data_IF_299003864837
#
_entry.id   IF_299003864837
#
_cell.length_a   1.000
_cell.length_b   1.000
_cell.length_c   1.000
_cell.angle_alpha   90.00
_cell.angle_beta   90.00
_cell.angle_gamma   90.00
#
_symmetry.space_group_name_H-M   'P 1'
#
loop_
_entity.id
_entity.type
_entity.pdbx_description
1 polymer ?
#
# COMPACT_ATOMS: atom_id res chain seq x y z
N UNK A 1 -19.29 14.74 -5.17
CA UNK A 1 -19.83 13.90 -5.99
C UNK A 1 -18.86 13.76 -7.53
N UNK A 2 -18.99 12.72 -8.26
CA UNK A 2 -18.28 12.43 -9.32
C UNK A 2 -18.94 11.39 -10.22
N UNK A 3 -18.75 12.06 -11.49
CA UNK A 3 -19.98 11.31 -12.84
C UNK A 3 -19.25 10.10 -13.04
N UNK A 4 -18.04 10.17 -12.89
CA UNK A 4 -17.12 8.31 -12.82
C UNK A 4 -17.79 7.35 -11.69
N UNK A 5 -18.77 7.48 -10.94
CA UNK A 5 -19.63 6.12 -10.75
C UNK A 5 -21.17 6.69 -11.10
N UNK A 6 -21.52 5.52 -10.52
CA UNK A 6 -23.56 5.38 -11.31
C UNK A 6 -23.88 6.49 -10.43
N UNK A 7 -25.12 6.87 -10.60
CA UNK A 7 -25.96 8.44 -10.45
C UNK A 7 -26.30 7.62 -8.85
N UNK A 8 -26.52 6.52 -8.08
CA UNK A 8 -26.36 6.13 -6.76
C UNK A 8 -25.26 6.21 -5.44
N UNK A 9 -24.09 5.88 -7.02
CA UNK A 9 -23.02 5.86 -6.17
C UNK A 9 -22.13 6.92 -5.91
N UNK A 10 -22.55 8.27 -6.55
CA UNK A 10 -21.79 9.46 -7.07
C UNK A 10 -21.45 10.23 -5.53
N UNK A 11 -21.99 10.46 -4.66
CA UNK A 11 -21.63 10.75 -3.53
C UNK A 11 -20.93 10.13 -2.58
N UNK A 12 -20.03 11.08 -2.13
CA UNK A 12 -19.08 10.82 -0.86
C UNK A 12 -18.90 11.49 0.44
N UNK A 13 -19.52 10.96 1.91
CA UNK A 13 -19.70 12.17 2.58
C UNK A 13 -17.85 11.95 2.83
N UNK A 14 -16.84 13.16 3.41
CA UNK A 14 -15.49 13.06 3.44
C UNK A 14 -15.20 14.23 4.82
N UNK A 15 -14.64 13.88 5.66
CA UNK A 15 -14.65 14.80 6.68
C UNK A 15 -13.28 14.44 7.31
N UNK A 16 -12.63 15.61 8.10
CA UNK A 16 -11.23 15.32 9.13
C UNK A 16 -11.57 16.73 10.18
N UNK A 17 -10.77 16.09 11.35
CA UNK A 17 -10.81 17.05 12.69
C UNK A 17 -9.11 17.08 12.94
N UNK A 18 -8.75 18.26 13.20
CA UNK A 18 -7.23 18.57 14.06
C UNK A 18 -7.34 19.38 14.72
N UNK A 19 -6.20 18.45 15.94
CA UNK A 19 -6.02 19.44 17.04
C UNK A 19 -4.38 19.48 17.27
N UNK A 20 -3.74 20.41 17.72
CA UNK A 20 -2.50 20.26 18.19
C UNK A 20 -2.35 21.65 19.23
N UNK A 21 -1.47 21.20 20.15
CA UNK A 21 -1.38 21.45 21.64
C UNK A 21 -0.33 22.01 21.94
N UNK A 22 0.55 23.49 21.80
CA UNK A 22 1.88 23.82 22.18
C UNK A 22 2.15 23.37 23.94
N UNK A 23 1.97 22.47 23.91
CA UNK A 23 2.65 22.27 25.31
C UNK A 23 3.36 23.16 26.46
N UNK A 24 4.84 23.69 25.54
CA UNK A 24 5.78 24.39 25.97
C UNK A 24 5.13 25.55 26.64
N UNK A 25 3.87 26.17 26.41
CA UNK A 25 3.36 27.43 26.56
C UNK A 25 2.21 26.99 28.35
N UNK A 26 2.24 25.57 28.61
CA UNK A 26 1.63 25.49 29.37
C UNK A 26 2.22 25.61 30.64
N UNK A 27 1.63 26.89 32.25
CA UNK A 27 2.57 26.91 33.41
C UNK A 27 3.67 25.62 33.77
N UNK A 28 2.82 23.98 33.81
CA UNK A 28 3.54 22.96 34.39
C UNK A 28 4.87 22.70 33.47
N UNK A 29 5.33 23.53 32.01
CA UNK A 29 6.47 22.93 31.34
C UNK A 29 7.63 24.55 32.07
N UNK A 30 7.18 25.50 32.77
CA UNK A 30 8.14 26.28 33.11
C UNK A 30 9.51 25.65 33.65
N UNK A 31 9.75 24.68 34.58
CA UNK A 31 11.08 24.35 34.15
C UNK A 31 11.51 23.48 33.61
N UNK A 32 11.26 23.37 32.74
CA UNK A 32 11.51 22.54 31.09
C UNK A 32 12.18 23.90 29.83
N UNK A 33 11.56 24.90 30.30
CA UNK A 33 11.71 25.88 29.20
C UNK A 33 13.45 26.61 29.31
N UNK A 34 14.65 25.47 30.06
CA UNK A 34 16.10 26.34 29.92
C UNK A 34 16.66 25.52 28.68
N UNK A 35 16.17 24.35 28.66
CA UNK A 35 16.26 23.25 27.67
C UNK A 35 15.56 23.00 26.38
N UNK A 36 14.47 22.84 26.90
CA UNK A 36 13.17 22.75 26.00
C UNK A 36 12.79 23.65 25.27
N UNK A 37 12.61 24.44 24.14
CA UNK A 37 12.19 25.70 23.51
C UNK A 37 11.11 25.52 22.97
N UNK A 38 10.42 24.52 22.37
CA UNK A 38 9.21 24.07 22.22
C UNK A 38 8.76 22.91 22.09
N UNK A 39 7.82 22.54 22.56
CA UNK A 39 6.82 21.36 22.40
C UNK A 39 5.69 21.56 22.20
N UNK A 40 5.30 20.68 21.17
CA UNK A 40 3.54 20.77 20.57
C UNK A 40 3.47 18.97 20.39
N UNK A 41 1.98 18.46 20.45
CA UNK A 41 1.83 17.93 20.29
C UNK A 41 0.68 18.18 18.92
N UNK A 42 0.51 16.81 17.93
CA UNK A 42 -0.61 16.90 16.96
C UNK A 42 -1.25 16.28 16.90
N UNK A 43 -2.31 15.80 16.29
CA UNK A 43 -3.43 14.69 16.27
C UNK A 43 -4.08 15.29 15.09
N UNK A 44 -4.35 14.29 13.92
CA UNK A 44 -5.69 14.12 13.04
C UNK A 44 -5.97 13.10 12.75
N UNK A 45 -7.19 13.02 12.46
CA UNK A 45 -8.07 12.44 12.00
C UNK A 45 -8.83 12.74 10.53
N UNK A 46 -9.16 11.80 9.77
CA UNK A 46 -10.06 12.08 8.76
C UNK A 46 -10.21 11.15 7.77
N UNK A 47 -11.71 10.89 6.99
CA UNK A 47 -11.83 9.89 6.11
C UNK A 47 -11.68 10.80 4.63
N UNK A 48 -11.11 10.22 3.59
CA UNK A 48 -11.03 10.64 2.18
C UNK A 48 -11.30 9.86 1.23
N UNK A 49 -11.99 9.98 0.04
CA UNK A 49 -12.05 9.23 -0.89
C UNK A 49 -11.33 9.29 -2.15
N UNK A 50 -10.93 7.93 -2.74
CA UNK A 50 -10.38 7.80 -3.93
C UNK A 50 -11.37 7.24 -5.38
N UNK A 51 -11.46 7.59 -6.69
CA UNK A 51 -12.32 7.48 -7.31
C UNK A 51 -11.46 6.60 -8.28
N UNK A 52 -11.96 5.22 -9.01
CA UNK A 52 -11.66 4.61 -10.04
C UNK A 52 -10.93 5.67 -10.99
N UNK A 53 -9.66 4.74 -11.22
CA UNK A 53 -8.95 5.74 -12.63
C UNK A 53 -9.96 5.52 -13.79
N UNK A 54 -10.73 5.19 -14.29
CA UNK A 54 -11.46 4.79 -15.67
C UNK A 54 -12.58 5.71 -15.40
N UNK A 55 -12.94 7.12 -17.08
CA UNK A 55 -14.21 7.33 -16.12
C UNK A 55 -15.23 6.66 -16.67
N UNK A 56 -15.44 5.29 -17.29
CA UNK A 56 -16.69 4.87 -17.36
C UNK A 56 -16.17 3.15 -16.64
N UNK A 57 -15.50 2.86 -15.70
CA UNK A 57 -15.74 1.80 -15.14
C UNK A 57 -16.68 1.07 -14.71
N UNK A 58 -17.72 1.85 -14.70
CA UNK A 58 -18.83 1.38 -14.53
C UNK A 58 -20.03 1.03 -15.16
N UNK A 59 -19.78 1.19 -16.49
CA UNK A 59 -20.60 1.13 -17.25
C UNK A 59 -19.97 0.03 -18.39
N UNK A 60 -20.94 -0.96 -19.27
CA UNK A 60 -20.78 -2.49 -19.84
C UNK A 60 -20.34 -1.26 -21.55
N UNK A 61 -18.75 -1.92 -22.07
CA UNK A 61 -18.04 -1.36 -22.99
C UNK A 61 -18.00 -2.20 -23.96
N UNK A 62 -18.28 -1.84 -25.07
CA UNK A 62 -17.93 -2.84 -25.89
C UNK A 62 -16.78 -2.45 -27.26
N UNK A 63 -15.91 -2.72 -27.58
CA UNK A 63 -14.83 -2.40 -28.87
C UNK A 63 -15.32 -3.16 -30.42
N UNK A 64 -14.65 -2.74 -30.75
CA UNK A 64 -14.68 -2.59 -32.80
C UNK A 64 -13.56 -3.03 -33.49
N UNK A 65 -12.42 -3.83 -32.18
CA UNK A 65 -11.07 -4.62 -32.77
C UNK A 65 -11.30 -5.47 -33.62
N UNK A 66 -12.08 -6.44 -33.22
CA UNK A 66 -12.17 -7.48 -33.83
C UNK A 66 -12.85 -8.05 -35.10
N UNK A 67 -12.05 -8.40 -35.95
CA UNK A 67 -12.63 -9.13 -37.39
C UNK A 67 -12.84 -10.54 -37.23
N UNK A 68 -13.91 -10.52 -38.41
CA UNK A 68 -14.52 -11.57 -38.78
C UNK A 68 -14.54 -11.34 -40.37
N UNK A 69 -13.74 -12.77 -41.10
CA UNK A 69 -13.78 -12.59 -42.19
C UNK A 69 -13.88 -10.79 -42.79
N UNK A 70 -12.84 -10.63 -42.49
CA UNK A 70 -12.65 -8.93 -42.79
C UNK A 70 -13.51 -7.93 -42.89
N UNK A 71 -14.94 -8.36 -42.18
CA UNK A 71 -15.71 -7.29 -41.46
C UNK A 71 -15.45 -6.94 -40.31
N UNK A 72 -15.58 -5.90 -39.52
CA UNK A 72 -15.47 -5.25 -38.29
C UNK A 72 -16.66 -6.22 -37.21
N UNK A 73 -16.45 -6.72 -36.35
CA UNK A 73 -16.65 -7.42 -35.60
C UNK A 73 -17.12 -6.49 -33.92
N UNK A 74 -18.08 -6.61 -33.50
CA UNK A 74 -18.49 -5.88 -32.12
C UNK A 74 -18.26 -7.02 -30.44
N UNK A 75 -17.39 -6.81 -29.98
CA UNK A 75 -17.26 -7.60 -29.18
C UNK A 75 -17.23 -6.43 -27.58
N UNK A 76 -18.20 -7.17 -26.73
CA UNK A 76 -18.08 -6.70 -25.48
C UNK A 76 -16.80 -6.67 -24.21
N UNK A 77 -16.28 -5.59 -24.46
CA UNK A 77 -14.63 -5.31 -23.94
C UNK A 77 -15.12 -4.90 -22.12
N UNK A 78 -15.75 -4.93 -21.62
CA UNK A 78 -15.99 -4.65 -20.63
C UNK A 78 -17.25 -4.99 -19.36
N UNK A 79 -17.41 -5.77 -18.48
CA UNK A 79 -18.77 -5.48 -17.80
C UNK A 79 -19.35 -4.75 -17.13
N UNK A 80 -20.18 -3.91 -17.18
CA UNK A 80 -20.78 -3.52 -16.61
C UNK A 80 -21.07 -3.16 -14.74
N UNK A 81 -20.90 -2.53 -14.24
CA UNK A 81 -20.90 -3.01 -12.52
C UNK A 81 -21.57 -1.37 -12.08
N UNK A 82 -22.63 -1.62 -11.92
CA UNK A 82 -23.37 0.05 -11.30
C UNK A 82 -23.37 0.24 -10.03
N UNK A 83 -22.67 -1.05 -9.15
CA UNK A 83 -22.29 -0.93 -7.86
C UNK A 83 -21.21 -0.63 -7.22
N UNK A 84 -20.21 -0.23 -8.17
CA UNK A 84 -18.83 0.67 -8.04
C UNK A 84 -18.82 1.42 -7.29
N UNK A 85 -17.91 1.77 -6.27
CA UNK A 85 -18.34 3.16 -5.32
C UNK A 85 -16.75 3.35 -4.92
N UNK A 86 -17.07 4.55 -3.81
CA UNK A 86 -15.61 5.28 -3.68
C UNK A 86 -14.51 4.09 -2.80
N UNK A 87 -13.14 4.10 -3.02
CA UNK A 87 -12.53 3.91 -1.82
C UNK A 87 -12.48 4.70 -0.80
N UNK A 88 -12.37 4.21 0.41
CA UNK A 88 -12.54 4.51 2.09
C UNK A 88 -11.60 4.69 2.53
N UNK A 89 -10.67 6.13 2.41
CA UNK A 89 -9.53 6.16 2.88
C UNK A 89 -9.34 7.09 4.38
N UNK A 90 -9.03 6.41 5.62
CA UNK A 90 -9.49 6.30 7.34
C UNK A 90 -7.44 6.75 7.46
N UNK A 91 -7.48 7.90 8.11
CA UNK A 91 -6.27 8.35 8.05
C UNK A 91 -6.23 8.69 9.77
N UNK A 92 -5.11 8.71 10.10
CA UNK A 92 -4.69 8.80 11.55
C UNK A 92 -3.35 9.32 11.74
N UNK A 93 -3.57 10.64 11.83
CA UNK A 93 -1.60 10.79 12.05
C UNK A 93 -2.06 11.33 13.30
N UNK A 94 -0.64 11.32 14.38
CA UNK A 94 0.04 11.72 15.75
C UNK A 94 1.19 12.49 14.95
N UNK A 95 1.37 13.77 15.70
CA UNK A 95 2.86 14.34 15.79
C UNK A 95 3.29 14.97 16.64
N UNK A 96 4.72 14.82 16.73
CA UNK A 96 5.21 15.41 17.98
C UNK A 96 6.48 16.34 17.39
N UNK A 97 6.61 17.46 17.68
CA UNK A 97 7.28 18.21 17.29
C UNK A 97 7.85 18.86 18.90
N UNK A 98 9.67 19.34 18.60
CA UNK A 98 10.10 19.61 19.87
C UNK A 98 11.38 19.90 19.46
N UNK A 99 11.86 21.23 20.21
CA UNK A 99 13.06 21.74 19.69
C UNK A 99 14.12 21.87 21.29
N UNK A 100 15.12 21.57 20.98
CA UNK A 100 16.51 21.44 22.55
C UNK A 100 17.26 22.45 22.30
N UNK A 101 17.14 23.59 23.26
CA UNK A 101 19.06 24.10 23.64
C UNK A 101 18.50 25.35 22.16
N UNK A 102 17.47 25.60 21.47
CA UNK A 102 18.10 26.32 19.95
C UNK A 102 18.27 25.81 18.76
N UNK A 103 18.48 24.88 18.97
CA UNK A 103 19.95 23.84 17.90
C UNK A 103 19.44 23.00 17.23
N UNK A 104 18.74 22.19 18.23
CA UNK A 104 17.89 21.08 17.51
C UNK A 104 16.88 20.89 17.30
N UNK A 105 15.92 20.39 16.64
CA UNK A 105 14.15 20.62 16.16
C UNK A 105 14.16 18.81 15.55
N UNK A 106 13.54 18.58 16.26
CA UNK A 106 12.83 17.41 16.02
C UNK A 106 11.20 16.95 15.51
N UNK A 107 11.11 15.98 14.12
CA UNK A 107 9.30 16.02 14.27
C UNK A 107 9.70 14.17 14.80
N UNK A 108 8.49 13.53 15.00
CA UNK A 108 8.03 12.77 14.59
C UNK A 108 6.91 12.09 14.65
N UNK A 109 6.40 11.86 13.71
CA UNK A 109 5.32 11.67 13.14
C UNK A 109 4.69 9.54 13.46
N UNK A 110 3.64 9.24 13.64
CA UNK A 110 3.13 8.16 13.39
C UNK A 110 1.74 8.05 12.98
N UNK A 111 1.35 7.55 11.83
CA UNK A 111 0.59 7.35 10.96
C UNK A 111 -0.02 6.11 10.59
N UNK A 112 -1.25 5.82 10.69
CA UNK A 112 -2.09 4.64 10.27
C UNK A 112 -2.75 5.27 8.94
N UNK A 113 -3.23 5.04 7.83
CA UNK A 113 -4.00 4.53 7.01
C UNK A 113 -4.25 3.06 6.41
N UNK A 114 -5.77 3.16 6.45
CA UNK A 114 -6.90 2.08 6.31
C UNK A 114 -7.49 2.27 5.34
N UNK A 115 -7.46 1.54 3.85
CA UNK A 115 -8.17 1.76 2.57
C UNK A 115 -9.00 0.67 2.54
N UNK A 116 -10.36 1.25 2.77
CA UNK A 116 -11.59 0.28 2.55
C UNK A 116 -12.24 0.32 1.33
N UNK A 117 -12.83 -0.65 0.74
CA UNK A 117 -13.64 -0.94 -0.36
C UNK A 117 -12.17 -0.29 -1.55
N UNK A 118 -11.28 -1.57 -1.82
CA UNK A 118 -10.62 -1.15 -2.55
C UNK A 118 -10.61 -1.62 -4.22
N UNK A 119 -10.64 -0.60 -5.11
CA UNK A 119 -11.11 -0.68 -6.19
C UNK A 119 -9.82 -1.97 -7.14
N UNK A 120 -10.02 -2.98 -6.93
CA UNK A 120 -9.61 -4.15 -7.73
C UNK A 120 -9.64 -4.96 -8.73
N UNK A 121 -9.36 -5.42 -9.86
CA UNK A 121 -9.77 -6.07 -10.93
C UNK A 121 -9.67 -8.17 -9.94
N UNK A 122 -11.00 -8.27 -9.91
CA UNK A 122 -11.29 -9.49 -9.40
C UNK A 122 -11.04 -10.33 -10.97
N UNK A 123 -10.26 -11.57 -10.82
CA UNK A 123 -10.01 -12.46 -11.67
C UNK A 123 -11.27 -13.52 -12.03
N UNK A 124 -12.06 -13.69 -13.17
CA UNK A 124 -13.10 -14.69 -12.86
C UNK A 124 -13.07 -15.75 -14.00
N UNK A 125 -14.19 -16.51 -14.04
CA UNK A 125 -13.78 -17.59 -15.09
C UNK A 125 -13.56 -17.23 -16.94
N UNK A 126 -12.68 -17.66 -17.36
CA UNK A 126 -12.95 -17.41 -18.79
C UNK A 126 -13.79 -17.59 -19.98
N UNK A 127 -14.78 -18.61 -19.38
CA UNK A 127 -16.18 -18.94 -19.73
C UNK A 127 -16.60 -17.83 -19.51
N UNK A 128 -16.87 -16.92 -18.98
CA UNK A 128 -17.60 -15.34 -18.68
C UNK A 128 -17.16 -14.94 -20.38
N UNK A 129 -16.38 -14.86 -20.81
CA UNK A 129 -15.58 -14.35 -21.70
C UNK A 129 -14.57 -13.34 -21.35
N UNK A 130 -14.20 -12.90 -20.18
CA UNK A 130 -13.62 -11.62 -19.58
C UNK A 130 -12.56 -12.70 -18.56
N UNK A 131 -11.74 -12.12 -18.76
CA UNK A 131 -10.38 -12.43 -17.39
C UNK A 131 -10.79 -11.75 -16.58
N UNK A 132 -11.20 -10.71 -15.98
CA UNK A 132 -11.22 -10.11 -14.55
C UNK A 132 -12.73 -8.68 -14.60
N UNK A 133 -13.24 -8.77 -13.33
CA UNK A 133 -14.24 -7.83 -13.36
C UNK A 133 -13.97 -6.64 -12.18
N UNK A 134 -13.65 -5.35 -12.64
CA UNK A 134 -13.30 -4.27 -11.77
C UNK A 134 -14.64 -4.33 -10.58
N UNK A 135 -14.14 -4.32 -9.32
CA UNK A 135 -14.92 -4.47 -8.38
C UNK A 135 -14.44 -3.50 -6.92
N UNK A 136 -15.32 -3.30 -5.78
CA UNK A 136 -15.14 -2.80 -4.40
C UNK A 136 -14.96 -3.86 -3.27
N UNK A 137 -13.28 -4.13 -3.69
CA UNK A 137 -12.83 -5.92 -2.51
C UNK A 137 -11.84 -5.11 -1.89
N UNK A 138 -11.90 -5.86 -0.43
CA UNK A 138 -10.74 -6.13 -0.06
C UNK A 138 -10.32 -4.46 1.06
N UNK A 139 -9.19 -4.81 1.82
CA UNK A 139 -9.22 -3.69 2.77
C UNK A 139 -7.37 -3.88 2.55
N UNK A 140 -6.85 -2.69 2.54
CA UNK A 140 -5.12 -2.85 2.92
C UNK A 140 -5.19 -1.40 4.07
N UNK A 141 -4.43 -2.01 4.63
CA UNK A 141 -3.74 -0.86 6.02
C UNK A 141 -2.02 -0.83 5.71
N UNK A 142 -1.77 0.29 5.44
CA UNK A 142 -0.43 1.34 5.63
C UNK A 142 -0.06 1.81 7.69
N UNK A 143 0.69 1.47 8.40
CA UNK A 143 1.31 2.02 9.12
C UNK A 143 2.86 2.49 9.21
N UNK A 144 3.12 3.68 9.62
CA UNK A 144 4.55 3.84 9.85
C UNK A 144 4.59 4.82 10.79
N UNK A 145 6.11 4.87 11.37
CA UNK A 145 6.84 5.71 12.14
C UNK A 145 8.04 6.66 11.26
N UNK A 146 7.89 7.85 11.34
CA UNK A 146 8.69 8.81 10.34
C UNK A 146 9.86 9.52 11.52
N UNK A 147 11.15 10.01 11.58
CA UNK A 147 11.57 10.93 12.62
C UNK A 147 12.54 11.47 11.55
N UNK A 148 12.30 12.72 11.64
CA UNK A 148 13.40 14.08 11.61
C UNK A 148 14.09 14.84 12.54
N UNK A 149 15.40 14.89 12.09
CA UNK A 149 16.06 15.80 13.33
C UNK A 149 17.01 16.77 12.32
N UNK A 150 16.56 18.40 12.77
CA UNK A 150 17.63 18.82 12.37
C UNK A 150 18.31 19.95 13.34
N UNK A 151 19.42 19.61 13.27
CA UNK A 151 20.44 20.61 14.32
C UNK A 151 21.18 21.41 13.86
N UNK A 152 21.81 22.41 14.37
CA UNK A 152 23.00 23.28 14.36
C UNK A 152 24.04 23.02 15.19
N UNK A 153 25.05 22.24 14.29
CA UNK A 153 26.16 21.82 15.23
C UNK A 153 26.95 22.82 15.64
N UNK A 154 27.46 23.79 14.93
CA UNK A 154 28.35 24.49 14.75
C UNK A 154 27.82 26.52 14.30
N UNK A 155 27.67 27.17 14.77
CA UNK A 155 27.54 28.68 14.66
C UNK A 155 28.79 29.57 14.90
N UNK A 156 29.41 29.98 14.25
CA UNK A 156 30.19 30.92 14.39
C UNK A 156 29.89 32.18 13.46
N UNK A 157 30.55 33.47 13.65
CA UNK A 157 30.58 34.19 12.48
C UNK A 157 30.98 34.40 11.20
N UNK A 158 31.95 33.47 11.51
CA UNK A 158 32.24 33.02 9.58
C UNK A 158 32.29 31.20 9.57
N UNK A 159 31.68 30.70 10.20
CA UNK A 159 31.29 28.79 10.20
C UNK A 159 30.24 28.31 10.58
N UNK A 160 29.15 28.38 10.15
CA UNK A 160 27.86 27.11 10.21
C UNK A 160 28.02 25.71 9.67
N UNK A 161 27.82 24.53 10.87
CA UNK A 161 27.76 23.56 10.64
C UNK A 161 26.57 23.05 10.97
N UNK A 162 25.23 22.19 9.98
CA UNK A 162 23.84 22.43 9.97
C UNK A 162 23.89 20.39 9.72
N UNK A 163 23.28 19.73 10.65
CA UNK A 163 22.96 18.32 10.14
C UNK A 163 21.41 18.04 9.86
N UNK A 164 20.91 17.72 9.16
CA UNK A 164 20.05 17.25 8.60
C UNK A 164 19.78 15.47 8.49
N UNK A 165 18.87 14.20 9.42
CA UNK A 165 19.22 13.43 9.79
C UNK A 165 17.24 13.43 9.34
N UNK A 166 16.97 11.92 8.57
CA UNK A 166 15.45 11.30 8.06
C UNK A 166 15.44 9.71 8.16
N UNK A 167 14.75 9.21 8.89
CA UNK A 167 14.21 7.85 8.97
C UNK A 167 12.69 7.86 8.99
N UNK A 168 12.10 6.90 8.40
CA UNK A 168 10.98 6.27 8.12
C UNK A 168 10.83 4.97 8.05
N UNK A 169 9.79 4.90 8.70
CA UNK A 169 9.91 2.82 8.44
C UNK A 169 8.18 2.62 8.37
N UNK A 170 7.68 2.02 7.16
CA UNK A 170 6.15 1.88 6.43
C UNK A 170 5.85 0.56 6.73
N UNK A 171 5.02 -0.27 7.17
CA UNK A 171 4.53 -1.40 7.13
C UNK A 171 2.86 -1.00 5.87
N UNK A 172 3.16 -1.96 4.73
CA UNK A 172 1.64 -2.54 4.30
C UNK A 172 1.21 -3.78 4.35
N UNK A 173 -0.10 -3.85 4.39
CA UNK A 173 -0.67 -5.21 4.93
C UNK A 173 -2.24 -5.32 4.34
N UNK A 174 -2.47 -5.97 3.55
CA UNK A 174 -3.51 -6.59 3.28
C UNK A 174 -4.35 -7.31 4.40
N UNK A 175 -5.30 -6.80 5.19
CA UNK A 175 -6.21 -7.01 5.97
C UNK A 175 -7.60 -8.21 5.21
N UNK A 176 -7.99 -7.99 4.27
CA UNK A 176 -8.98 -8.31 3.51
C UNK A 176 -9.08 -8.35 2.12
N UNK A 177 -9.47 -9.49 1.52
CA UNK A 177 -9.70 -9.78 0.20
C UNK A 177 -11.35 -10.10 0.31
N UNK A 178 -11.47 -10.18 -1.11
CA UNK A 178 -13.48 -10.19 -1.89
C UNK A 178 -13.60 -11.41 -0.24
N UNK A 179 -13.39 -12.17 0.00
CA UNK A 179 -13.99 -12.90 1.68
C UNK A 179 -14.39 -14.30 0.90
N UNK A 180 -13.86 -14.69 -0.70
CA UNK A 180 -14.33 -16.05 -1.20
C UNK A 180 -12.83 -16.72 -1.67
N UNK A 181 -11.56 -15.18 -1.51
CA UNK A 181 -10.64 -15.81 -2.06
C UNK A 181 -9.40 -15.29 -0.96
N UNK A 182 -8.50 -15.94 -0.71
CA UNK A 182 -7.35 -15.36 0.28
C UNK A 182 -6.31 -15.23 -0.21
N UNK A 183 -5.94 -15.40 -1.47
CA UNK A 183 -4.74 -15.10 -2.17
C UNK A 183 -5.23 -14.55 -3.46
N UNK A 184 -4.72 -13.94 -4.37
CA UNK A 184 -4.81 -13.78 -5.77
C UNK A 184 -3.35 -13.19 -6.19
N UNK A 185 -3.61 -14.12 -7.52
CA UNK A 185 -2.17 -14.23 -7.99
C UNK A 185 -2.19 -13.43 -9.43
N UNK A 186 -1.44 -12.50 -9.61
CA UNK A 186 -0.93 -11.87 -10.95
C UNK A 186 0.23 -11.45 -11.57
N UNK A 187 0.44 -12.15 -12.52
CA UNK A 187 1.96 -12.21 -12.97
C UNK A 187 3.02 -12.77 -12.02
N UNK A 188 3.92 -11.95 -11.45
CA UNK A 188 5.18 -11.95 -10.58
C UNK A 188 4.30 -11.41 -9.54
N UNK A 189 3.60 -11.64 -9.08
CA UNK A 189 2.58 -10.85 -7.47
C UNK A 189 1.82 -11.67 -7.11
N UNK A 190 1.83 -11.44 -5.70
CA UNK A 190 0.61 -12.30 -4.90
C UNK A 190 -0.23 -11.20 -3.97
N UNK A 191 -1.01 -11.19 -4.36
CA UNK A 191 -1.80 -10.43 -3.38
C UNK A 191 -2.78 -11.41 -2.26
N UNK A 192 -1.68 -11.49 -0.97
CA UNK A 192 -2.55 -12.36 0.32
C UNK A 192 -2.88 -11.63 1.65
N UNK A 193 -3.84 -12.34 2.11
CA UNK A 193 -4.14 -11.72 3.27
C UNK A 193 -3.11 -12.13 4.13
N UNK A 194 -1.95 -10.62 5.40
CA UNK A 194 -1.31 -10.90 5.91
C UNK A 194 0.07 -10.29 5.11
N UNK A 195 0.16 -10.04 4.04
CA UNK A 195 1.27 -9.70 3.03
C UNK A 195 0.81 -8.35 3.03
N UNK A 196 1.73 -7.94 2.30
CA UNK A 196 2.43 -6.31 1.54
C UNK A 196 1.44 -6.73 0.36
N UNK A 197 1.15 -5.49 -0.02
CA UNK A 197 0.04 -5.34 -1.44
C UNK A 197 0.62 -5.98 -2.72
N UNK A 198 2.06 -6.09 -2.66
CA UNK A 198 3.16 -5.81 -3.54
C UNK A 198 4.26 -7.17 -3.58
N UNK A 199 3.34 -8.32 -3.31
CA UNK A 199 4.24 -9.42 -2.51
C UNK A 199 4.88 -9.98 -3.74
N UNK A 200 6.18 -10.02 -4.26
CA UNK A 200 6.93 -10.72 -5.37
C UNK A 200 6.37 -12.27 -5.28
N UNK A 201 6.06 -13.11 -6.35
CA UNK A 201 5.76 -14.35 -6.33
C UNK A 201 6.26 -15.25 -7.75
N UNK A 202 7.68 -15.63 -7.36
CA UNK A 202 8.51 -15.85 -8.35
C UNK A 202 9.16 -17.20 -8.18
N UNK A 203 10.04 -17.69 -8.89
CA UNK A 203 10.90 -18.84 -8.61
C UNK A 203 12.08 -18.53 -7.83
N UNK A 204 12.31 -19.19 -6.28
CA UNK A 204 13.38 -18.88 -6.08
C UNK A 204 14.56 -19.65 -6.36
N UNK A 205 15.82 -18.60 -6.77
CA UNK A 205 16.93 -19.20 -7.59
C UNK A 205 17.95 -19.89 -6.61
N UNK A 206 18.49 -20.63 -6.70
CA UNK A 206 19.21 -21.34 -5.36
C UNK A 206 20.28 -21.47 -5.53
N UNK A 207 21.01 -21.51 -7.30
CA UNK A 207 22.18 -21.26 -7.89
C UNK A 207 22.44 -22.27 -8.96
N UNK A 208 23.76 -22.39 -9.15
CA UNK A 208 23.53 -23.14 -10.25
C UNK A 208 24.79 -24.37 -10.22
N UNK A 209 24.48 -25.79 -10.70
CA UNK A 209 24.84 -27.12 -10.10
C UNK A 209 26.28 -27.05 -10.73
N UNK A 210 27.33 -27.22 -9.87
CA UNK A 210 28.85 -27.07 -10.11
C UNK A 210 29.36 -27.82 -10.86
N UNK A 211 28.49 -29.22 -10.93
CA UNK A 211 29.21 -30.61 -12.19
C UNK A 211 28.25 -29.87 -13.93
N UNK A 212 27.00 -30.04 -13.54
CA UNK A 212 26.08 -29.76 -14.68
C UNK A 212 25.92 -28.36 -15.70
N UNK A 213 26.37 -27.55 -14.87
CA UNK A 213 26.50 -25.76 -14.99
C UNK A 213 25.07 -25.54 -15.50
N UNK A 214 23.70 -26.42 -15.21
CA UNK A 214 22.35 -26.03 -15.09
C UNK A 214 21.90 -25.65 -13.09
N UNK A 215 20.78 -24.37 -14.32
CA UNK A 215 20.02 -23.96 -13.32
C UNK A 215 19.57 -24.52 -11.87
N UNK A 216 19.15 -24.16 -11.03
CA UNK A 216 18.73 -24.68 -9.71
C UNK A 216 17.77 -23.46 -8.79
N UNK A 217 17.11 -24.53 -8.59
CA UNK A 217 15.62 -23.71 -7.77
C UNK A 217 15.39 -24.08 -6.31
N UNK A 218 14.96 -23.66 -5.74
CA UNK A 218 13.99 -24.27 -4.27
C UNK A 218 12.83 -24.46 -4.44
N UNK A 219 12.27 -25.59 -4.37
CA UNK A 219 10.42 -25.88 -4.38
C UNK A 219 9.95 -25.20 -3.41
N UNK A 220 10.34 -24.48 -2.44
CA UNK A 220 9.40 -24.53 -1.37
C UNK A 220 8.03 -25.28 -0.71
N UNK A 221 7.76 -26.12 -0.73
CA UNK A 221 7.35 -26.90 -0.49
C UNK A 221 6.76 -27.04 0.98
N UNK A 222 5.46 -27.26 1.40
CA UNK A 222 5.09 -27.02 2.94
C UNK A 222 5.18 -28.58 3.54
N UNK A 223 5.72 -28.55 4.70
CA UNK A 223 5.53 -29.63 5.31
C UNK A 223 4.51 -30.25 6.11
N UNK A 224 4.44 -30.85 6.90
CA UNK A 224 3.14 -31.30 7.41
C UNK A 224 2.29 -30.49 9.08
N UNK A 225 3.22 -29.36 9.20
CA UNK A 225 3.45 -28.00 9.87
C UNK A 225 3.22 -27.13 9.69
N UNK A 226 3.13 -27.04 7.89
CA UNK A 226 2.97 -25.65 7.34
C UNK A 226 4.28 -24.71 7.18
N UNK A 227 5.06 -25.11 7.32
CA UNK A 227 6.68 -24.61 7.30
C UNK A 227 6.90 -25.11 5.96
N UNK A 228 7.61 -23.90 5.40
CA UNK A 228 8.82 -24.13 4.07
C UNK A 228 9.87 -25.21 4.01
N UNK A 229 9.86 -26.48 3.58
CA UNK A 229 11.03 -27.14 3.05
C UNK A 229 11.79 -26.48 1.87
N UNK A 230 12.63 -26.27 2.05
CA UNK A 230 13.48 -26.05 1.44
C UNK A 230 14.59 -26.69 0.47
N UNK A 231 13.96 -27.64 -0.58
CA UNK A 231 14.46 -28.72 -1.25
C UNK A 231 15.47 -28.08 -3.21
N UNK A 232 16.43 -28.19 -3.42
CA UNK A 232 16.84 -27.91 -4.30
C UNK A 232 16.67 -28.90 -5.49
N UNK A 233 16.16 -28.32 -6.70
CA UNK A 233 15.64 -28.75 -8.24
C UNK A 233 16.36 -28.57 -9.02
N UNK A 234 16.05 -29.10 -9.75
CA UNK A 234 17.07 -28.87 -11.31
C UNK A 234 15.90 -28.60 -12.25
N UNK A 235 14.46 -28.70 -12.03
CA UNK A 235 13.15 -28.32 -13.14
C UNK A 235 12.32 -26.93 -12.79
N UNK A 236 12.26 -26.26 -13.53
CA UNK A 236 11.41 -25.30 -12.58
C UNK A 236 9.97 -25.13 -13.32
N UNK A 237 9.21 -26.22 -13.67
CA UNK A 237 8.11 -26.16 -14.24
C UNK A 237 6.56 -26.19 -13.88
N UNK A 238 6.39 -26.80 -12.80
CA UNK A 238 5.05 -27.11 -12.48
C UNK A 238 4.16 -27.05 -11.20
N UNK A 239 4.63 -26.35 -10.00
CA UNK A 239 4.23 -26.04 -9.27
C UNK A 239 5.33 -24.26 -8.77
N UNK A 240 4.60 -23.36 -9.34
CA UNK A 240 5.04 -21.90 -8.60
C UNK A 240 4.01 -21.63 -7.56
N UNK A 241 4.29 -21.87 -6.43
CA UNK A 241 4.33 -21.81 -5.32
C UNK A 241 5.35 -21.10 -4.91
N UNK A 242 6.07 -19.33 -4.63
CA UNK A 242 6.70 -19.24 -3.70
C UNK A 242 6.39 -17.17 -3.07
N UNK A 243 6.16 -17.31 -1.78
CA UNK A 243 6.07 -16.28 -1.37
C UNK A 243 8.19 -15.80 -1.16
N UNK A 244 8.63 -15.11 -2.25
CA UNK A 244 10.14 -14.57 -2.15
C UNK A 244 9.76 -13.27 -0.80
N UNK A 245 10.31 -13.47 0.21
CA UNK A 245 10.26 -12.25 1.17
C UNK A 245 11.16 -11.64 0.75
N UNK A 246 10.77 -10.49 0.09
CA UNK A 246 12.08 -9.25 0.31
C UNK A 246 11.39 -8.35 0.78
N UNK A 247 12.40 -8.03 2.20
CA UNK A 247 11.91 -7.27 3.24
C UNK A 247 13.12 -6.09 2.82
#
# INVERSE_FOLDING_TARGET
GSSRLHKDSRWGSFWSVSAAWRMIEEEFMNPAKGWLTDLKIRASYGVNGTLPSDYFGYMGLSSLTNGYLEQPGIIQSQIKNTDLKWETNYNLNLGLDFSLFNRINATLEYYTRTTKNLLMDRPISMTTGFGSYLMNIGEVKNKGVELEISSTNIKTKDFSWNTTFNISHNKNEIVTLDGMQTEIISGTQIRKVGKSYRTFYMIEFAGINPETGAPQFYTNDLDENGNYIKEITAVSYTHLTLPTKLE
#
